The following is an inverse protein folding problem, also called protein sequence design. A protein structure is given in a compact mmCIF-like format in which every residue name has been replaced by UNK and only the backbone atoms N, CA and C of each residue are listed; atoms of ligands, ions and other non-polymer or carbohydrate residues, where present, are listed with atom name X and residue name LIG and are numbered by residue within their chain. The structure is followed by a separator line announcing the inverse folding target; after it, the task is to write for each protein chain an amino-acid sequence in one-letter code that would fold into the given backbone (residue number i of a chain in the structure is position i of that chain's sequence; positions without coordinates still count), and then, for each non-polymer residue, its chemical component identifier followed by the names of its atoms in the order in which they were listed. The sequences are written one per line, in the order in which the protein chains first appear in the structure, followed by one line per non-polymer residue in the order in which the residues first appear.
data_IF_403618123976
#
_entry.id   IF_403618123976
#
_cell.length_a   1.000
_cell.length_b   1.000
_cell.length_c   1.000
_cell.angle_alpha   90.00
_cell.angle_beta   90.00
_cell.angle_gamma   90.00
#
_symmetry.space_group_name_H-M   'P 1'
#
loop_
_entity.id
_entity.type
_entity.pdbx_description
1 polymer ?
#
# COMPACT_ATOMS: atom_id res chain seq x y z
N UNK A 1 10.15 0.33 -12.74
CA UNK A 1 11.69 -0.12 -12.72
C UNK A 1 12.27 0.33 -11.66
N UNK A 2 12.90 -0.80 -11.33
CA UNK A 2 13.77 -1.00 -10.04
C UNK A 2 15.24 -0.37 -10.81
N UNK A 3 15.93 0.73 -10.27
CA UNK A 3 17.16 1.18 -10.99
C UNK A 3 18.26 0.48 -10.60
N UNK A 4 18.61 -1.02 -11.25
CA UNK A 4 19.50 -1.70 -10.97
C UNK A 4 20.39 -1.68 -12.45
N UNK A 5 21.55 -1.27 -12.72
CA UNK A 5 22.38 -1.16 -13.34
C UNK A 5 22.33 -2.71 -14.29
N UNK A 6 21.79 -2.60 -15.47
CA UNK A 6 21.81 -3.78 -16.44
C UNK A 6 22.79 -4.74 -16.46
N UNK A 7 23.75 -4.27 -15.88
CA UNK A 7 25.31 -4.55 -15.94
C UNK A 7 25.70 -5.66 -15.61
N UNK A 8 25.39 -5.69 -14.39
CA UNK A 8 25.74 -7.09 -13.12
C UNK A 8 24.73 -8.24 -13.29
N UNK A 9 23.75 -8.36 -13.98
CA UNK A 9 22.88 -9.55 -13.86
C UNK A 9 22.59 -10.43 -14.76
N UNK A 10 23.20 -9.88 -15.76
CA UNK A 10 23.43 -11.46 -16.99
C UNK A 10 23.99 -12.34 -17.22
N UNK A 11 24.56 -12.96 -15.67
CA UNK A 11 24.74 -13.83 -15.79
C UNK A 11 24.38 -14.93 -14.40
N UNK A 12 23.09 -14.78 -14.08
CA UNK A 12 22.74 -14.76 -12.84
C UNK A 12 21.09 -15.49 -13.52
N UNK A 13 21.73 -16.64 -13.93
CA UNK A 13 19.66 -17.70 -13.63
C UNK A 13 19.35 -17.83 -12.42
N UNK A 14 17.64 -17.17 -12.89
CA UNK A 14 16.67 -17.20 -11.66
C UNK A 14 16.93 -18.74 -11.62
N UNK A 15 16.94 -19.02 -10.12
CA UNK A 15 16.76 -20.30 -9.04
C UNK A 15 15.80 -21.00 -9.76
N UNK A 16 14.51 -20.14 -9.69
CA UNK A 16 13.08 -20.65 -9.80
C UNK A 16 12.46 -19.69 -10.75
N UNK A 17 12.03 -20.92 -11.93
CA UNK A 17 11.16 -19.98 -12.74
C UNK A 17 9.61 -20.07 -12.37
N UNK A 18 8.96 -18.59 -13.18
CA UNK A 18 7.38 -18.82 -12.68
C UNK A 18 6.98 -20.58 -12.51
N UNK A 19 6.57 -21.41 -13.86
CA UNK A 19 6.60 -22.72 -14.18
C UNK A 19 7.38 -23.54 -12.58
N UNK A 20 7.98 -23.38 -11.72
CA UNK A 20 8.68 -23.67 -10.42
C UNK A 20 7.81 -23.81 -9.52
N UNK A 21 7.21 -22.57 -9.28
CA UNK A 21 5.93 -22.23 -8.35
C UNK A 21 5.07 -23.06 -8.38
N UNK A 22 5.12 -23.96 -7.15
CA UNK A 22 3.58 -24.92 -6.89
C UNK A 22 2.57 -24.06 -7.01
N UNK A 23 1.32 -23.96 -7.47
CA UNK A 23 -0.08 -23.47 -7.29
C UNK A 23 -1.00 -24.30 -6.13
N UNK A 24 -0.44 -24.91 -5.29
CA UNK A 24 -0.99 -25.58 -4.21
C UNK A 24 -0.53 -24.77 -2.72
N UNK A 25 -0.17 -23.56 -2.95
CA UNK A 25 0.49 -22.65 -2.05
C UNK A 25 -0.86 -22.09 -1.15
N UNK A 26 -1.85 -21.49 -2.02
CA UNK A 26 -2.93 -21.03 -1.30
C UNK A 26 -3.70 -22.36 -1.22
N UNK A 27 -4.05 -23.12 -0.14
CA UNK A 27 -5.09 -24.16 0.14
C UNK A 27 -6.80 -23.33 0.22
N UNK A 28 -7.37 -24.29 -0.31
CA UNK A 28 -9.10 -23.91 0.00
C UNK A 28 -9.62 -23.25 0.96
N UNK A 29 -8.77 -24.50 1.99
CA UNK A 29 -8.92 -24.10 3.58
C UNK A 29 -8.50 -22.66 4.13
N UNK A 30 -7.19 -22.40 3.61
CA UNK A 30 -6.54 -21.30 4.06
C UNK A 30 -7.23 -20.05 3.87
N UNK A 31 -7.69 -19.86 2.47
CA UNK A 31 -8.63 -19.06 2.03
C UNK A 31 -10.33 -19.04 3.02
N UNK A 32 -10.47 -19.87 2.86
CA UNK A 32 -12.17 -20.33 3.96
C UNK A 32 -11.69 -19.85 5.70
N UNK A 33 -10.51 -19.84 6.24
CA UNK A 33 -10.06 -19.47 7.31
C UNK A 33 -10.11 -18.02 7.39
N UNK A 34 -9.76 -17.44 6.41
CA UNK A 34 -9.15 -16.19 6.32
C UNK A 34 -10.84 -15.32 5.92
N UNK A 35 -11.56 -16.03 5.00
CA UNK A 35 -13.18 -15.48 5.11
C UNK A 35 -13.45 -15.52 6.99
N UNK A 36 -13.88 -16.63 7.34
CA UNK A 36 -14.47 -16.03 8.50
C UNK A 36 -13.94 -15.57 9.51
N UNK A 37 -12.42 -15.35 9.82
CA UNK A 37 -11.76 -14.20 10.23
C UNK A 37 -12.46 -12.70 9.66
N UNK A 38 -12.63 -12.56 8.63
CA UNK A 38 -12.65 -11.42 7.80
C UNK A 38 -14.43 -10.89 8.10
N UNK A 39 -15.48 -12.04 8.33
CA UNK A 39 -17.01 -11.92 8.79
C UNK A 39 -16.92 -11.48 10.56
N UNK A 40 -15.64 -12.44 10.69
CA UNK A 40 -16.20 -11.65 12.45
C UNK A 40 -15.17 -10.57 13.07
N UNK A 41 -14.23 -9.82 12.06
CA UNK A 41 -13.84 -8.33 12.37
C UNK A 41 -15.16 -7.52 11.50
N UNK A 42 -15.95 -8.31 10.41
CA UNK A 42 -16.77 -7.05 10.01
C UNK A 42 -18.03 -7.26 11.14
N UNK A 43 -18.37 -8.06 11.47
CA UNK A 43 -19.59 -8.02 12.43
C UNK A 43 -18.52 -6.88 13.65
N UNK A 44 -17.81 -7.43 14.27
CA UNK A 44 -17.41 -6.19 15.27
C UNK A 44 -16.78 -5.35 15.06
N UNK A 45 -16.86 -4.67 13.68
CA UNK A 45 -16.66 -2.73 13.35
C UNK A 45 -18.20 -2.39 13.48
N UNK A 46 -19.09 -3.31 12.48
CA UNK A 46 -20.18 -3.11 12.76
C UNK A 46 -20.69 -2.68 13.92
N UNK A 47 -20.38 -3.82 15.04
CA UNK A 47 -21.25 -3.38 16.66
C UNK A 47 -20.33 -2.09 17.33
N UNK A 48 -18.72 -2.17 16.85
CA UNK A 48 -18.46 -1.11 17.74
C UNK A 48 -17.85 0.37 17.32
N UNK A 49 -18.38 0.14 15.72
CA UNK A 49 -17.87 1.65 14.96
C UNK A 49 -18.45 2.15 13.58
N UNK A 50 -18.52 1.17 12.81
CA UNK A 50 -19.70 2.03 11.59
C UNK A 50 -21.02 1.89 11.64
N UNK A 51 -21.32 0.86 12.80
CA UNK A 51 -22.84 0.74 12.86
C UNK A 51 -23.63 0.20 11.97
N UNK A 52 -24.64 0.46 11.38
CA UNK A 52 -25.51 -0.38 10.08
C UNK A 52 -24.85 0.25 8.35
N UNK A 53 -23.50 0.68 8.31
CA UNK A 53 -22.95 1.90 7.16
C UNK A 53 -22.18 0.17 6.66
N UNK A 54 -22.03 -0.95 7.46
CA UNK A 54 -21.24 -1.47 6.13
C UNK A 54 -22.34 -2.51 5.83
N UNK A 55 -22.08 -2.40 4.48
CA UNK A 55 -22.69 -3.70 3.49
C UNK A 55 -22.57 -5.07 4.24
N UNK A 56 -23.51 -5.61 4.58
CA UNK A 56 -23.96 -6.68 4.98
C UNK A 56 -23.33 -8.18 3.95
N UNK A 57 -23.57 -7.56 2.44
CA UNK A 57 -22.91 -8.62 1.91
C UNK A 57 -22.14 -7.89 0.81
N UNK A 58 -20.82 -8.54 0.55
CA UNK A 58 -20.11 -7.95 -0.53
C UNK A 58 -20.60 -8.20 -1.95
N UNK A 59 -20.56 -7.55 -3.15
CA UNK A 59 -20.47 -7.63 -4.34
C UNK A 59 -19.73 -8.61 -4.36
N UNK A 60 -19.11 -10.00 -5.30
CA UNK A 60 -17.59 -10.31 -5.62
C UNK A 60 -17.90 -9.76 -6.98
N UNK A 61 -16.56 -9.17 -6.81
CA UNK A 61 -15.73 -8.48 -7.33
C UNK A 61 -15.39 -9.40 -8.50
N UNK A 62 -15.34 -9.48 -9.97
CA UNK A 62 -15.00 -10.14 -10.75
C UNK A 62 -13.35 -10.18 -11.31
N UNK A 63 -13.15 -11.36 -10.93
CA UNK A 63 -11.35 -11.61 -11.03
C UNK A 63 -11.17 -11.73 -12.67
N UNK A 64 -11.79 -11.49 -13.44
CA UNK A 64 -11.72 -11.49 -14.97
C UNK A 64 -11.02 -10.17 -15.63
N UNK A 65 -11.65 -9.44 -14.93
CA UNK A 65 -12.00 -7.96 -14.92
C UNK A 65 -11.09 -7.00 -13.92
N UNK A 66 -11.01 -7.68 -12.81
CA UNK A 66 -9.97 -7.51 -12.10
C UNK A 66 -8.40 -7.19 -12.16
N UNK A 67 -7.10 -6.24 -11.89
CA UNK A 67 -6.29 -6.81 -11.42
C UNK A 67 -5.72 -5.75 -10.37
N UNK A 68 -5.20 -6.52 -9.44
CA UNK A 68 -4.63 -6.23 -8.36
C UNK A 68 -2.66 -5.95 -8.32
N UNK A 69 -2.35 -5.05 -8.59
CA UNK A 69 -0.80 -4.85 -8.33
C UNK A 69 -0.24 -4.57 -6.89
N UNK A 70 0.68 -6.05 -6.92
CA UNK A 70 1.51 -5.59 -5.43
C UNK A 70 2.90 -5.39 -5.36
N UNK A 71 3.62 -4.44 -5.01
CA UNK A 71 4.85 -4.36 -4.86
C UNK A 71 5.40 -4.77 -3.11
N UNK A 72 5.76 -5.51 -3.11
CA UNK A 72 5.88 -5.87 -1.53
C UNK A 72 6.88 -4.90 -0.92
N UNK A 73 7.39 -4.56 -1.46
CA UNK A 73 9.23 -4.03 -1.20
C UNK A 73 9.19 -2.65 -2.24
N UNK A 74 8.82 -1.58 -2.19
CA UNK A 74 9.45 -0.76 -3.06
C UNK A 74 10.13 0.31 -2.18
N UNK A 75 11.85 0.29 -2.97
CA UNK A 75 12.77 0.84 -2.28
C UNK A 75 13.67 0.19 -1.91
N UNK A 76 13.81 -1.10 -2.63
CA UNK A 76 14.74 -2.27 -1.91
C UNK A 76 15.85 -1.72 -2.03
N UNK A 77 16.54 -0.65 -2.60
CA UNK A 77 18.15 0.25 -2.56
C UNK A 77 18.18 0.71 -1.52
N UNK A 78 17.00 1.27 -0.81
CA UNK A 78 17.21 2.58 0.18
C UNK A 78 16.44 0.79 1.28
N UNK A 79 16.25 0.10 1.26
CA UNK A 79 16.12 -1.21 2.47
C UNK A 79 17.48 -1.29 2.96
N UNK A 80 18.25 -1.96 1.83
CA UNK A 80 19.43 -2.41 2.07
C UNK A 80 20.54 -1.41 2.55
N UNK A 81 19.94 -0.31 2.33
CA UNK A 81 21.15 1.12 2.76
C UNK A 81 20.79 1.50 4.07
N UNK A 82 19.71 1.23 5.10
CA UNK A 82 19.23 1.23 5.77
C UNK A 82 18.71 2.41 6.21
N UNK A 83 18.31 3.30 4.77
CA UNK A 83 17.06 4.09 4.78
C UNK A 83 15.92 3.76 4.81
N UNK A 84 15.16 3.55 5.61
CA UNK A 84 14.05 2.52 6.20
C UNK A 84 12.56 4.08 6.00
N UNK A 85 12.90 4.90 6.04
CA UNK A 85 12.32 6.03 5.81
C UNK A 85 11.21 5.99 4.58
N UNK A 86 12.33 5.83 3.05
CA UNK A 86 11.76 5.20 1.95
C UNK A 86 11.46 4.13 1.62
N UNK A 87 11.08 3.31 2.01
CA UNK A 87 10.60 2.20 2.04
C UNK A 87 9.28 2.04 2.23
N UNK A 88 8.48 1.65 1.13
CA UNK A 88 6.96 1.64 1.15
C UNK A 88 6.07 0.09 0.69
N UNK A 89 5.31 -0.57 1.00
CA UNK A 89 4.50 -1.45 0.14
C UNK A 89 3.17 -0.78 -0.66
N UNK A 90 3.13 -1.26 -2.35
CA UNK A 90 2.21 -0.61 -2.52
C UNK A 90 1.12 -1.74 -3.72
N UNK A 91 -0.14 -1.43 -3.03
CA UNK A 91 -1.02 -1.85 -3.43
C UNK A 91 -1.91 -1.08 -4.51
N UNK A 92 -2.15 -1.52 -5.69
CA UNK A 92 -3.27 -1.20 -6.40
C UNK A 92 -4.45 -2.23 -6.94
N UNK A 93 -5.38 -1.46 -6.98
CA UNK A 93 -6.96 -2.06 -7.49
C UNK A 93 -7.49 -1.47 -8.53
N UNK A 94 -7.12 -2.26 -9.90
CA UNK A 94 -8.29 -1.47 -11.20
C UNK A 94 -9.36 -2.53 -11.37
N UNK A 95 -10.28 -2.24 -12.08
CA UNK A 95 -11.15 -2.94 -12.28
C UNK A 95 -11.83 -2.47 -13.93
N UNK A 96 -12.23 -3.73 -14.88
CA UNK A 96 -12.06 -2.75 -16.22
C UNK A 96 -11.29 -1.78 -16.45
N UNK A 97 -10.00 -1.77 -16.29
CA UNK A 97 -8.57 -0.94 -16.87
C UNK A 97 -8.64 0.10 -15.97
N UNK A 98 -9.80 0.35 -15.14
CA UNK A 98 -10.09 2.15 -14.44
C UNK A 98 -8.82 1.59 -12.86
N UNK A 99 -8.08 2.57 -12.32
CA UNK A 99 -8.10 2.55 -11.29
C UNK A 99 -8.98 2.61 -10.08
N UNK A 100 -9.37 2.04 -9.20
CA UNK A 100 -10.56 2.12 -8.01
C UNK A 100 -9.56 2.49 -6.91
N UNK A 101 -8.52 1.32 -6.33
CA UNK A 101 -8.07 1.55 -4.86
C UNK A 101 -6.54 1.75 -5.60
N UNK A 102 -5.88 2.97 -4.61
CA UNK A 102 -4.63 2.51 -4.31
C UNK A 102 -3.98 2.69 -2.70
N UNK A 103 -3.03 1.71 -2.16
CA UNK A 103 -2.57 1.79 -0.69
C UNK A 103 -1.32 2.01 -0.83
N UNK A 104 -0.46 2.58 0.04
CA UNK A 104 0.60 3.17 0.14
C UNK A 104 1.19 2.46 1.50
N UNK A 105 1.37 1.68 1.79
CA UNK A 105 1.67 1.15 3.38
C UNK A 105 3.40 1.29 3.35
N UNK A 106 3.99 2.56 4.55
CA UNK A 106 4.96 2.95 4.89
C UNK A 106 5.45 2.21 6.49
N UNK A 107 6.22 0.99 6.34
CA UNK A 107 5.75 0.36 7.67
C UNK A 107 6.96 1.16 8.47
N UNK A 108 7.90 1.90 8.28
CA UNK A 108 9.05 2.72 8.64
C UNK A 108 8.59 4.15 8.64
N UNK A 109 7.87 4.83 9.65
CA UNK A 109 8.23 6.12 9.26
C UNK A 109 8.87 7.47 9.69
N UNK A 110 10.04 6.30 10.12
CA UNK A 110 11.79 7.13 10.51
C UNK A 110 12.60 5.74 10.15
N UNK A 111 14.18 6.52 10.06
CA UNK A 111 14.84 5.29 9.32
C UNK A 111 15.82 4.98 10.63
N UNK A 112 14.93 5.24 11.67
CA UNK A 112 15.61 4.78 13.82
C UNK A 112 14.62 3.20 13.57
N UNK A 113 13.56 3.20 12.61
CA UNK A 113 12.88 1.64 12.81
C UNK A 113 12.10 1.59 14.55
N UNK A 114 11.37 3.06 15.07
CA UNK A 114 11.03 3.17 16.69
C UNK A 114 9.54 2.64 16.91
N UNK A 115 8.86 1.55 15.46
CA UNK A 115 8.17 0.68 15.12
C UNK A 115 6.67 1.67 14.68
N UNK A 116 6.88 3.12 14.66
CA UNK A 116 5.88 3.79 14.37
C UNK A 116 5.88 3.33 12.44
N UNK A 117 4.65 3.76 12.06
CA UNK A 117 4.12 3.38 10.40
C UNK A 117 2.56 4.03 10.29
N UNK A 118 2.70 4.07 8.70
CA UNK A 118 1.40 4.48 8.35
C UNK A 118 0.93 3.75 7.22
N UNK A 119 -0.13 4.04 6.68
CA UNK A 119 -0.97 3.60 5.74
C UNK A 119 -1.68 4.73 5.01
N UNK A 120 -0.95 5.17 3.70
CA UNK A 120 -1.98 6.00 2.96
C UNK A 120 -2.85 5.34 2.30
N UNK A 121 -3.96 5.30 1.94
CA UNK A 121 -5.15 4.67 0.94
C UNK A 121 -5.80 5.75 0.59
N UNK A 122 -6.13 5.84 -1.09
CA UNK A 122 -7.38 6.73 -2.07
C UNK A 122 -8.20 5.68 -2.72
N UNK A 123 -9.64 6.16 -2.81
CA UNK A 123 -10.26 5.87 -3.74
C UNK A 123 -10.66 6.97 -4.79
N UNK A 124 -10.99 6.64 -5.65
CA UNK A 124 -11.24 7.36 -7.13
C UNK A 124 -12.79 8.54 -6.57
N UNK A 125 -13.68 7.87 -5.77
CA UNK A 125 -14.66 8.73 -5.13
C UNK A 125 -14.89 9.70 -3.72
N UNK A 126 -13.41 9.17 -3.18
CA UNK A 126 -13.87 9.67 -1.63
C UNK A 126 -12.64 10.53 -1.29
N UNK A 127 -11.60 10.75 -2.06
CA UNK A 127 -10.26 11.20 -1.92
C UNK A 127 -8.91 10.46 -1.52
N UNK A 128 -8.18 11.07 -0.53
CA UNK A 128 -7.23 10.04 0.38
C UNK A 128 -7.60 10.03 1.58
N UNK A 129 -6.67 9.13 2.28
CA UNK A 129 -7.05 9.00 3.67
C UNK A 129 -5.64 8.52 4.26
N UNK A 130 -5.51 8.80 5.27
CA UNK A 130 -4.05 8.37 6.46
C UNK A 130 -4.06 8.01 7.29
N UNK A 131 -4.02 6.64 7.70
CA UNK A 131 -4.24 5.80 9.11
C UNK A 131 -2.68 5.45 9.60
N UNK A 132 -2.50 5.90 10.75
CA UNK A 132 -0.74 6.26 11.37
C UNK A 132 -1.08 4.58 12.62
N UNK A 133 -0.01 4.20 12.60
CA UNK A 133 -0.08 2.86 13.99
C UNK A 133 1.41 3.36 14.15
N UNK A 134 1.28 2.07 15.48
CA UNK A 134 2.61 1.76 16.14
C UNK A 134 2.71 0.64 16.70
N UNK A 135 3.65 -0.16 16.76
CA UNK A 135 3.82 -1.74 16.51
C UNK A 135 3.56 -2.23 18.18
N UNK A 136 3.18 -1.46 18.95
CA UNK A 136 3.07 -1.17 20.42
C UNK A 136 1.30 -1.12 20.86
N UNK A 137 0.66 -1.33 19.66
CA UNK A 137 -0.64 -0.81 19.93
C UNK A 137 -1.42 -1.95 19.80
N UNK A 138 -2.95 -2.71 21.20
CA UNK A 138 -3.18 -3.68 20.45
C UNK A 138 -4.02 -4.26 19.42
N UNK A 139 -4.63 -4.67 19.20
CA UNK A 139 -5.82 -5.19 18.04
C UNK A 139 -6.63 -4.61 18.36
N UNK A 140 -7.50 -3.72 19.49
CA UNK A 140 -8.37 -2.88 19.68
C UNK A 140 -8.11 -1.58 19.32
N UNK A 141 -6.98 -1.25 19.79
CA UNK A 141 -6.60 0.25 19.20
C UNK A 141 -6.39 0.16 17.75
N UNK A 142 -5.62 -0.90 17.38
CA UNK A 142 -5.61 -0.89 15.71
C UNK A 142 -7.23 -0.74 14.97
N UNK A 143 -7.99 -1.45 15.72
CA UNK A 143 -9.33 -1.46 14.87
C UNK A 143 -9.90 -0.31 15.20
N UNK A 144 -9.81 0.35 16.62
CA UNK A 144 -10.55 1.50 17.12
C UNK A 144 -10.03 2.57 15.96
N UNK A 145 -9.06 3.21 15.06
CA UNK A 145 -8.11 3.93 14.52
C UNK A 145 -9.45 4.74 13.39
N UNK A 146 -9.32 5.94 13.35
CA UNK A 146 -10.41 6.64 12.44
C UNK A 146 -9.00 6.70 11.46
N UNK A 147 -9.45 6.91 9.95
CA UNK A 147 -8.90 7.75 8.73
C UNK A 147 -8.76 9.28 8.91
N UNK A 148 -7.75 9.62 8.92
CA UNK A 148 -7.69 10.56 8.68
C UNK A 148 -7.57 11.63 7.14
N UNK A 149 -8.63 12.03 6.77
CA UNK A 149 -8.57 12.58 5.50
C UNK A 149 -7.79 13.52 4.87
N UNK A 150 -6.77 13.22 3.99
CA UNK A 150 -5.73 13.80 3.69
C UNK A 150 -6.06 15.06 2.30
N UNK A 151 -6.34 16.29 3.17
CA UNK A 151 -6.76 17.56 2.21
C UNK A 151 -5.94 17.71 0.94
N UNK A 152 -6.81 17.90 -0.07
CA UNK A 152 -6.29 18.21 -1.25
C UNK A 152 -5.17 19.75 -1.16
N UNK A 153 -3.83 20.04 -1.98
CA UNK A 153 -3.56 20.97 -1.75
C UNK A 153 -4.20 22.32 -2.41
N UNK A 154 -4.07 22.91 -1.64
CA UNK A 154 -5.08 24.36 -1.74
C UNK A 154 -4.05 25.49 -2.98
N UNK A 155 -5.41 24.61 -4.44
CA UNK A 155 -4.73 25.00 -5.57
C UNK A 155 -5.40 27.20 -5.94
N UNK A 156 -5.86 27.67 -4.82
CA UNK A 156 -5.69 28.63 -4.60
C UNK A 156 -4.86 29.80 -3.98
N UNK A 157 -3.96 29.01 -3.21
CA UNK A 157 -3.08 29.77 -2.20
C UNK A 157 -2.15 30.30 -3.49
N UNK A 158 -2.24 31.95 -3.26
CA UNK A 158 -1.25 32.76 -3.93
C UNK A 158 0.00 32.28 -3.26
N UNK A 159 1.22 31.71 -3.84
CA UNK A 159 2.50 31.27 -3.74
C UNK A 159 2.97 32.43 -3.16
N UNK A 160 3.46 33.73 -2.24
CA UNK A 160 3.79 34.61 -1.94
C UNK A 160 5.21 34.81 -2.98
N UNK A 161 5.52 36.08 -3.41
CA UNK A 161 7.17 36.35 -4.31
C UNK A 161 8.18 35.65 -3.91
N UNK A 162 7.97 35.17 -2.39
CA UNK A 162 9.29 34.79 -1.82
C UNK A 162 9.43 32.97 -1.75
N UNK A 163 8.76 32.68 -1.92
CA UNK A 163 8.06 31.38 -1.96
C UNK A 163 9.18 30.45 -3.05
N UNK A 164 10.15 29.80 -2.89
CA UNK A 164 11.57 29.17 -3.19
C UNK A 164 10.48 27.90 -3.99
N UNK A 165 10.30 27.39 -5.11
CA UNK A 165 9.46 26.08 -5.93
C UNK A 165 10.84 25.47 -5.97
N UNK A 166 10.49 24.16 -5.14
CA UNK A 166 11.10 23.12 -4.84
C UNK A 166 10.57 22.07 -6.29
N UNK A 167 11.32 21.79 -7.27
CA UNK A 167 11.25 20.89 -8.14
C UNK A 167 11.97 19.52 -7.88
N UNK A 168 11.47 18.26 -7.30
CA UNK A 168 12.62 16.86 -6.85
C UNK A 168 12.18 16.56 -8.61
N UNK A 169 13.24 16.25 -9.40
CA UNK A 169 13.23 15.25 -10.55
C UNK A 169 14.26 14.52 -10.25
N UNK A 170 14.24 13.45 -10.79
CA UNK A 170 15.64 12.41 -10.24
C UNK A 170 16.54 12.80 -11.35
N UNK A 171 17.77 12.72 -11.59
CA UNK A 171 18.88 13.83 -12.02
C UNK A 171 19.80 12.29 -13.02
N UNK A 172 19.63 10.89 -12.84
CA UNK A 172 19.90 10.10 -13.13
C UNK A 172 19.53 9.86 -14.99
N UNK A 173 19.01 10.45 -15.51
CA UNK A 173 18.74 10.26 -16.79
C UNK A 173 18.96 11.02 -17.92
N UNK A 174 20.01 12.49 -17.24
CA UNK A 174 20.89 13.75 -18.23
C UNK A 174 21.85 13.49 -18.94
N UNK A 175 22.67 12.26 -18.62
CA UNK A 175 23.67 12.23 -19.20
C UNK A 175 23.70 11.57 -20.64
N UNK A 176 23.28 11.76 -22.01
CA UNK A 176 23.21 11.62 -23.01
C UNK A 176 24.80 12.36 -23.22
#
# INVERSE_FOLDING_TARGET
MGEEAKQDLQNIDSVFGPDSISHDFIKPDFLQSHLAKREKFNKKMSELVYGGEILSAYDEVDCETSTVWIDPLDGTTDFVKGNLSAVTVLIGLAVNGVPKIGVVHNPFKTNENDGMGMTIFGTQEHGAFVLEYNAKMSKEELAARVPKYMEPFEQEKEISDDYEVRVAASLSHFNQ
#
